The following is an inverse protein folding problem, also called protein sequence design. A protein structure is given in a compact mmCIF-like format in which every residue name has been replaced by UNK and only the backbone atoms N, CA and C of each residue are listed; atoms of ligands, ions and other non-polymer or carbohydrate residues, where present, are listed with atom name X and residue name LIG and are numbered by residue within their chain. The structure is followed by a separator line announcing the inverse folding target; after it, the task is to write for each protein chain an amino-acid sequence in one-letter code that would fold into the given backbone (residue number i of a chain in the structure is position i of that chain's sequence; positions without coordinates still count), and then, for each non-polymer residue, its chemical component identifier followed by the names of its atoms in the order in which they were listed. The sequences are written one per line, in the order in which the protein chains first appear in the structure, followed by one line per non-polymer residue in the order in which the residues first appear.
data_IF_544320695476
#
_entry.id   IF_544320695476
#
_cell.length_a   1.000
_cell.length_b   1.000
_cell.length_c   1.000
_cell.angle_alpha   90.00
_cell.angle_beta   90.00
_cell.angle_gamma   90.00
#
_symmetry.space_group_name_H-M   'P 1'
#
loop_
_entity.id
_entity.type
_entity.pdbx_description
1 polymer ?
#
# COMPACT_ATOMS: atom_id res chain seq x y z
N UNK A 1 -17.65 21.68 -12.40
CA UNK A 1 -17.30 21.29 -11.11
C UNK A 1 -16.19 19.75 -10.88
N UNK A 2 -16.68 18.75 -11.92
CA UNK A 2 -16.10 17.73 -11.82
C UNK A 2 -14.50 17.37 -12.23
N UNK A 3 -14.41 17.79 -13.81
CA UNK A 3 -12.96 18.35 -14.21
C UNK A 3 -12.04 19.07 -13.29
N UNK A 4 -12.30 20.40 -12.35
CA UNK A 4 -11.31 21.05 -11.55
C UNK A 4 -11.09 20.30 -10.36
N UNK A 5 -11.66 19.22 -9.77
CA UNK A 5 -11.12 18.78 -8.77
C UNK A 5 -9.93 17.84 -8.94
N UNK A 6 -10.28 16.86 -10.46
CA UNK A 6 -8.97 16.70 -11.24
C UNK A 6 -7.50 17.13 -10.90
N UNK A 7 -7.80 18.24 -11.92
CA UNK A 7 -6.76 19.09 -12.32
C UNK A 7 -6.16 19.88 -11.20
N UNK A 8 -6.33 19.85 -10.19
CA UNK A 8 -5.63 20.42 -8.75
C UNK A 8 -5.18 18.69 -8.59
N UNK A 9 -5.79 17.54 -8.38
CA UNK A 9 -4.72 16.60 -7.72
C UNK A 9 -3.20 16.45 -8.56
N UNK A 10 -3.65 16.59 -9.88
CA UNK A 10 -2.39 16.12 -11.12
C UNK A 10 -1.29 17.31 -11.12
N UNK A 11 -1.92 18.70 -10.60
CA UNK A 11 -1.20 20.02 -10.86
C UNK A 11 -0.07 19.58 -9.30
N UNK A 12 -0.53 19.27 -8.36
CA UNK A 12 0.25 18.93 -7.06
C UNK A 12 1.29 17.89 -7.33
N UNK A 13 0.90 16.57 -7.90
CA UNK A 13 1.88 15.59 -8.15
C UNK A 13 3.10 15.67 -8.94
N UNK A 14 3.21 16.47 -9.78
CA UNK A 14 4.08 17.20 -10.37
C UNK A 14 5.29 18.55 -10.03
N UNK A 15 4.37 19.00 -9.07
CA UNK A 15 5.72 19.74 -8.31
C UNK A 15 6.60 19.19 -7.28
N UNK A 16 6.03 17.25 -6.66
CA UNK A 16 6.54 17.19 -5.67
C UNK A 16 7.58 16.27 -6.12
N UNK A 17 7.66 15.29 -7.05
CA UNK A 17 8.66 14.69 -8.39
C UNK A 17 9.42 15.23 -8.82
N UNK A 18 9.85 16.44 -8.89
CA UNK A 18 11.28 16.98 -9.40
C UNK A 18 12.14 17.54 -8.12
N UNK A 19 11.61 17.57 -6.80
CA UNK A 19 12.68 17.49 -5.40
C UNK A 19 13.07 16.74 -4.74
N UNK A 20 13.03 15.26 -5.72
CA UNK A 20 13.27 13.95 -4.93
C UNK A 20 15.04 13.52 -6.01
N UNK A 21 15.26 14.65 -6.81
CA UNK A 21 16.51 14.15 -7.17
C UNK A 21 17.81 15.04 -6.67
N UNK A 22 18.33 15.38 -6.37
CA UNK A 22 19.85 15.71 -6.06
C UNK A 22 20.29 15.39 -4.48
N UNK A 23 20.60 14.65 -3.94
CA UNK A 23 22.24 14.43 -3.17
C UNK A 23 22.46 12.73 -3.27
N UNK A 24 23.68 12.86 -3.87
CA UNK A 24 24.18 11.88 -4.08
C UNK A 24 25.96 12.64 -4.65
N UNK A 25 26.50 12.37 -3.54
CA UNK A 25 28.29 11.90 -3.43
C UNK A 25 28.46 13.53 -1.88
N UNK A 26 29.38 12.56 -1.36
CA UNK A 26 30.19 13.02 -0.10
C UNK A 26 31.02 11.53 0.26
N UNK A 27 31.79 11.94 -0.06
CA UNK A 27 33.38 11.01 0.46
C UNK A 27 33.40 10.24 1.34
N UNK A 28 33.89 8.93 0.62
CA UNK A 28 34.99 7.85 1.43
C UNK A 28 36.18 8.43 1.37
N UNK A 29 36.13 8.53 2.49
CA UNK A 29 37.62 8.86 3.81
C UNK A 29 37.84 7.59 4.09
N UNK A 30 38.67 7.13 3.66
CA UNK A 30 39.59 5.76 4.31
C UNK A 30 39.60 5.41 5.60
N UNK A 31 39.80 4.10 6.00
CA UNK A 31 39.61 3.70 7.20
C UNK A 31 40.28 2.10 7.01
N UNK A 32 42.10 2.58 7.13
CA UNK A 32 43.00 1.35 7.59
C UNK A 32 42.42 -0.11 8.32
N UNK A 33 42.47 -1.06 7.04
CA UNK A 33 42.29 -2.06 8.20
C UNK A 33 43.71 -2.81 8.41
N UNK A 34 43.88 -2.98 9.84
CA UNK A 34 44.98 -4.06 10.52
C UNK A 34 44.65 -5.15 10.31
N UNK A 35 46.10 -5.97 9.31
CA UNK A 35 45.79 -7.63 9.40
C UNK A 35 46.45 -8.01 10.52
N UNK A 36 45.61 -8.97 11.00
CA UNK A 36 46.58 -9.93 12.07
C UNK A 36 46.06 -11.25 11.33
N UNK A 37 47.19 -11.93 11.13
CA UNK A 37 47.77 -13.20 10.37
C UNK A 37 47.50 -14.86 11.36
N UNK A 38 47.21 -15.39 10.92
CA UNK A 38 47.35 -17.08 10.28
C UNK A 38 46.43 -18.01 11.67
N UNK A 39 46.96 -19.16 11.47
CA UNK A 39 47.33 -20.07 10.49
C UNK A 39 46.30 -21.05 9.70
N UNK A 40 46.52 -21.90 8.49
CA UNK A 40 46.30 -22.68 7.56
C UNK A 40 45.92 -24.13 8.08
N UNK A 41 44.79 -24.64 7.59
CA UNK A 41 44.75 -26.42 7.68
C UNK A 41 44.42 -26.53 6.01
N UNK A 42 44.82 -27.21 5.33
CA UNK A 42 44.42 -28.24 3.86
C UNK A 42 44.17 -28.87 4.29
N UNK A 43 42.53 -29.39 3.80
CA UNK A 43 42.26 -30.90 3.17
C UNK A 43 41.79 -30.71 1.89
N UNK A 44 42.13 -31.29 0.91
CA UNK A 44 41.57 -32.01 -0.23
C UNK A 44 40.12 -31.79 -0.84
N UNK A 45 40.71 -31.66 -2.45
CA UNK A 45 40.06 -31.72 -3.35
C UNK A 45 39.14 -32.93 -3.30
N UNK A 46 37.60 -33.21 -3.52
CA UNK A 46 36.96 -33.99 -4.61
C UNK A 46 35.41 -33.02 -5.36
N UNK A 47 36.16 -33.60 -6.73
CA UNK A 47 35.05 -32.77 -7.51
C UNK A 47 33.74 -33.86 -7.91
N UNK A 48 33.05 -32.94 -7.05
CA UNK A 48 31.63 -33.72 -7.80
C UNK A 48 30.22 -32.74 -8.63
N UNK A 49 30.14 -33.29 -9.00
CA UNK A 49 29.39 -32.83 -10.48
C UNK A 49 28.09 -31.58 -10.11
N UNK A 50 28.45 -30.56 -11.33
CA UNK A 50 27.85 -29.38 -11.33
C UNK A 50 25.88 -29.93 -11.71
N UNK A 51 25.08 -29.51 -10.82
CA UNK A 51 23.47 -29.88 -11.21
C UNK A 51 23.29 -28.27 -11.44
N UNK A 52 22.86 -28.10 -12.55
CA UNK A 52 22.07 -26.82 -12.86
C UNK A 52 21.11 -26.48 -11.75
N UNK A 53 21.36 -25.33 -11.17
CA UNK A 53 20.19 -24.63 -10.91
C UNK A 53 19.57 -23.60 -11.33
N UNK A 54 18.20 -24.36 -12.01
CA UNK A 54 17.17 -23.59 -12.81
C UNK A 54 17.12 -22.35 -12.68
N UNK A 55 17.38 -21.41 -13.61
CA UNK A 55 17.77 -19.73 -13.39
C UNK A 55 16.63 -19.38 -12.90
N UNK A 56 16.62 -18.15 -11.76
CA UNK A 56 15.93 -17.45 -11.05
C UNK A 56 14.70 -16.78 -12.39
N UNK A 57 13.95 -16.41 -12.85
CA UNK A 57 13.10 -15.54 -13.88
C UNK A 57 13.52 -14.16 -13.76
N UNK A 58 14.67 -14.04 -14.31
CA UNK A 58 15.07 -12.75 -14.98
C UNK A 58 13.50 -12.04 -15.28
N UNK A 59 13.63 -11.03 -14.37
CA UNK A 59 12.80 -10.22 -14.85
C UNK A 59 12.13 -9.51 -15.83
N UNK A 60 11.06 -10.38 -16.26
CA UNK A 60 9.98 -10.38 -17.64
C UNK A 60 9.75 -8.98 -17.48
N UNK A 61 10.07 -8.37 -19.17
CA UNK A 61 10.08 -7.00 -19.44
C UNK A 61 8.95 -6.69 -19.75
N UNK A 62 8.53 -5.89 -18.60
CA UNK A 62 7.17 -5.15 -18.61
C UNK A 62 6.93 -4.26 -19.58
N UNK A 63 6.69 -4.67 -20.96
CA UNK A 63 6.88 -3.68 -22.26
C UNK A 63 5.64 -2.66 -22.06
N UNK A 64 6.57 -1.61 -21.41
CA UNK A 64 5.72 -0.14 -21.36
C UNK A 64 5.11 -0.20 -22.48
N UNK A 65 3.65 0.11 -22.89
CA UNK A 65 2.95 0.19 -23.73
C UNK A 65 2.98 2.34 -23.64
N UNK A 66 2.75 2.60 -24.38
CA UNK A 66 3.86 4.48 -24.23
C UNK A 66 3.14 5.53 -23.51
N UNK A 67 3.92 6.34 -23.50
CA UNK A 67 3.82 7.36 -22.26
C UNK A 67 2.29 7.53 -21.97
N UNK A 68 1.01 7.63 -22.77
CA UNK A 68 -0.26 7.69 -22.62
C UNK A 68 -0.60 6.61 -21.55
N UNK A 69 -0.74 5.59 -21.38
CA UNK A 69 -0.99 4.80 -20.34
C UNK A 69 -0.06 4.43 -19.14
N UNK A 70 0.79 4.82 -19.30
CA UNK A 70 1.36 5.43 -17.62
C UNK A 70 0.75 6.52 -17.01
N UNK A 71 0.14 7.66 -18.08
CA UNK A 71 -0.12 8.58 -17.23
C UNK A 71 -1.92 8.51 -17.20
N UNK A 72 -2.62 7.59 -17.76
CA UNK A 72 -4.06 7.01 -17.75
C UNK A 72 -3.58 6.32 -16.34
N UNK A 73 -2.85 5.37 -16.14
CA UNK A 73 -2.69 4.64 -14.81
C UNK A 73 -2.50 5.27 -13.64
N UNK A 74 -1.98 6.82 -13.72
CA UNK A 74 -1.53 7.87 -12.60
C UNK A 74 -2.93 8.18 -12.47
N UNK A 75 -3.95 8.74 -12.99
CA UNK A 75 -5.08 9.21 -13.34
C UNK A 75 -6.23 8.72 -12.54
N UNK A 76 -6.20 6.79 -12.68
CA UNK A 76 -7.22 6.17 -12.40
C UNK A 76 -7.75 6.02 -10.97
N UNK A 77 -8.61 5.67 -11.21
CA UNK A 77 -9.62 5.73 -9.65
C UNK A 77 -9.82 4.22 -9.49
N UNK A 78 -10.46 4.16 -8.20
CA UNK A 78 -11.36 2.26 -7.76
C UNK A 78 -11.64 2.22 -7.07
N UNK A 79 -12.56 1.24 -6.67
CA UNK A 79 -13.29 0.86 -5.62
C UNK A 79 -12.74 -0.21 -5.15
N UNK A 80 -13.14 0.22 -3.26
CA UNK A 80 -11.87 -1.13 -2.54
C UNK A 80 -12.17 -2.47 -2.75
N UNK A 81 -13.52 -2.55 -2.95
CA UNK A 81 -14.16 -4.04 -3.32
C UNK A 81 -14.93 -4.04 -4.77
N UNK A 82 -15.37 -4.86 -4.93
CA UNK A 82 -16.28 -5.20 -5.97
C UNK A 82 -17.92 -4.98 -5.75
N UNK A 83 -17.96 -5.02 -4.58
CA UNK A 83 -19.57 -4.18 -4.68
C UNK A 83 -19.58 -3.65 -2.91
N UNK A 84 -19.82 -2.58 -3.14
CA UNK A 84 -19.67 -1.35 -1.73
C UNK A 84 -21.16 -1.95 -0.96
N UNK A 85 -20.51 -2.36 0.22
CA UNK A 85 -22.45 -2.54 1.03
C UNK A 85 -21.73 -2.26 2.36
N UNK A 86 -22.01 -1.41 2.87
CA UNK A 86 -21.99 -0.63 4.06
C UNK A 86 -22.53 -1.03 5.10
N UNK A 87 -21.47 -1.96 6.16
CA UNK A 87 -22.14 -2.39 7.51
C UNK A 87 -22.34 -1.30 8.50
N UNK A 88 -21.29 -0.68 8.95
CA UNK A 88 -21.09 0.32 9.86
C UNK A 88 -20.38 1.36 9.23
N UNK A 89 -21.11 2.80 9.70
CA UNK A 89 -20.70 4.07 9.14
C UNK A 89 -19.56 4.52 10.12
N UNK A 90 -18.93 6.06 9.76
CA UNK A 90 -17.94 6.43 10.09
C UNK A 90 -18.87 7.55 10.95
N UNK A 91 -18.03 7.92 12.13
CA UNK A 91 -18.73 8.87 13.13
C UNK A 91 -18.77 8.26 14.83
N UNK A 92 -19.40 8.85 15.37
CA UNK A 92 -20.12 8.58 16.71
C UNK A 92 -21.11 7.07 16.52
N UNK A 93 -21.02 5.53 17.10
CA UNK A 93 -21.94 5.17 17.34
C UNK A 93 -21.77 3.74 18.68
N UNK A 94 -22.60 3.24 18.74
CA UNK A 94 -22.76 2.39 20.38
C UNK A 94 -21.91 1.28 19.74
N UNK A 95 -20.47 1.28 20.69
CA UNK A 95 -19.34 -0.22 20.32
C UNK A 95 -20.49 -0.94 20.58
N UNK A 96 -20.18 -2.38 19.49
CA UNK A 96 -20.53 -3.40 20.15
C UNK A 96 -20.18 -4.46 20.96
N UNK A 97 -18.98 -4.32 21.06
CA UNK A 97 -18.48 -5.30 22.31
C UNK A 97 -18.45 -4.28 23.74
N UNK A 98 -18.15 -2.50 23.70
CA UNK A 98 -18.14 -1.67 24.74
C UNK A 98 -19.09 -1.31 25.41
N UNK A 99 -20.29 -1.13 24.70
CA UNK A 99 -21.65 -0.81 24.79
C UNK A 99 -21.48 0.45 25.37
N UNK A 100 -20.49 1.67 24.59
CA UNK A 100 -20.27 2.95 25.05
C UNK A 100 -20.59 3.73 23.54
N UNK A 101 -20.82 4.95 23.44
CA UNK A 101 -20.57 5.65 22.25
C UNK A 101 -19.19 5.87 22.04
N UNK A 102 -18.78 5.60 20.97
CA UNK A 102 -16.93 5.79 20.41
C UNK A 102 -17.14 6.26 18.83
N UNK A 103 -16.24 7.06 18.85
CA UNK A 103 -15.91 7.66 17.39
C UNK A 103 -15.65 6.33 16.58
N UNK A 104 -15.81 5.84 15.25
CA UNK A 104 -15.55 4.99 14.30
C UNK A 104 -14.94 6.00 13.12
N UNK A 105 -13.47 5.68 13.24
CA UNK A 105 -12.53 6.54 12.37
C UNK A 105 -13.01 6.54 10.94
N UNK A 106 -13.80 5.33 10.18
CA UNK A 106 -13.19 4.71 8.97
C UNK A 106 -15.31 4.40 9.12
N UNK A 107 -14.97 3.39 8.11
CA UNK A 107 -16.46 2.71 7.41
C UNK A 107 -15.67 0.88 7.58
N UNK A 108 -16.73 0.02 7.83
CA UNK A 108 -16.59 -1.24 8.09
C UNK A 108 -17.88 -1.76 6.68
N UNK A 109 -16.96 -2.43 5.70
CA UNK A 109 -17.48 -2.69 4.51
C UNK A 109 -17.86 -4.49 4.34
N UNK A 110 -19.19 -4.52 3.84
CA UNK A 110 -19.17 -6.47 3.65
C UNK A 110 -18.05 -6.78 3.17
N UNK A 111 -17.74 -7.94 3.38
CA UNK A 111 -16.62 -8.27 2.58
C UNK A 111 -16.48 -9.68 2.77
N UNK A 112 -16.12 -10.44 1.80
CA UNK A 112 -15.77 -11.95 1.99
C UNK A 112 -14.64 -12.68 1.24
N UNK A 113 -13.74 -12.97 1.50
CA UNK A 113 -12.38 -13.49 1.00
C UNK A 113 -12.32 -13.25 -0.57
N UNK A 114 -12.49 -12.18 -0.03
CA UNK A 114 -12.02 -10.81 -2.08
C UNK A 114 -10.46 -10.05 -1.62
N UNK A 115 -10.02 -10.06 -2.75
CA UNK A 115 -9.33 -8.93 -3.30
C UNK A 115 -9.56 -7.50 -2.63
N UNK A 116 -8.51 -7.00 -2.23
CA UNK A 116 -8.94 -5.61 -1.36
C UNK A 116 -8.36 -4.14 -2.21
N UNK A 117 -8.61 -3.47 -3.31
CA UNK A 117 -7.68 -2.90 -4.22
C UNK A 117 -7.62 -1.51 -3.75
N UNK A 118 -6.43 -1.36 -4.15
CA UNK A 118 -6.26 0.42 -4.14
C UNK A 118 -7.34 1.41 -4.51
N UNK A 119 -8.09 2.31 -4.07
CA UNK A 119 -9.12 3.36 -4.27
C UNK A 119 -8.24 4.35 -4.85
N UNK A 120 -6.82 4.41 -5.01
CA UNK A 120 -6.15 5.93 -5.88
C UNK A 120 -4.93 5.22 -5.53
N UNK A 121 -4.04 6.15 -6.70
CA UNK A 121 -3.15 5.57 -7.00
C UNK A 121 -1.81 6.29 -6.17
N UNK A 122 -0.55 5.84 -5.51
CA UNK A 122 0.13 6.67 -4.31
C UNK A 122 0.94 5.25 -3.85
N UNK A 123 1.78 5.72 -2.87
CA UNK A 123 2.61 4.96 -1.98
C UNK A 123 2.61 4.31 -1.07
N UNK A 124 3.03 2.95 -0.87
CA UNK A 124 2.55 2.19 0.63
C UNK A 124 3.59 2.97 1.40
N UNK A 125 2.93 3.33 2.30
CA UNK A 125 3.34 4.34 3.97
C UNK A 125 3.68 2.87 3.97
N UNK A 126 2.61 2.50 5.08
CA UNK A 126 2.78 1.30 6.41
C UNK A 126 2.26 -0.38 5.71
N UNK A 127 2.70 -1.33 6.33
CA UNK A 127 2.25 -2.19 6.03
C UNK A 127 2.61 -2.99 7.64
N UNK A 128 1.74 -3.68 7.72
CA UNK A 128 1.88 -4.18 9.28
C UNK A 128 0.61 -5.19 10.63
N UNK A 129 0.54 -5.07 11.48
CA UNK A 129 -0.25 -5.71 12.55
C UNK A 129 -0.33 -4.90 13.24
N UNK A 130 -1.41 -4.56 13.78
CA UNK A 130 -1.69 -4.51 15.44
C UNK A 130 -2.76 -4.83 16.08
N UNK A 131 -3.19 -5.02 17.14
CA UNK A 131 -3.94 -5.25 17.83
C UNK A 131 -5.33 -5.43 17.24
N UNK A 132 -5.77 -3.91 16.57
CA UNK A 132 -6.53 -2.94 16.59
C UNK A 132 -7.08 -3.29 15.31
N UNK A 133 -5.81 -3.03 14.47
CA UNK A 133 -6.44 -2.91 12.80
C UNK A 133 -6.31 -4.10 12.35
N UNK A 134 -5.64 -5.52 13.07
CA UNK A 134 -4.84 -6.56 12.42
C UNK A 134 -3.98 -6.16 11.07
N UNK A 135 -4.04 -6.90 9.93
CA UNK A 135 -2.79 -6.73 9.39
C UNK A 135 -3.50 -5.92 8.43
N UNK A 136 -3.05 -4.99 7.96
CA UNK A 136 -3.44 -3.56 7.33
C UNK A 136 -2.07 -3.07 6.57
N UNK A 137 -2.66 -2.29 5.13
CA UNK A 137 -1.64 -1.24 4.40
C UNK A 137 -2.44 0.18 4.46
N UNK A 138 -1.62 0.78 3.99
CA UNK A 138 -1.73 2.32 4.16
C UNK A 138 -1.53 3.00 2.97
N UNK A 139 -1.57 3.10 2.36
CA UNK A 139 -1.63 3.99 1.06
C UNK A 139 -1.64 5.69 0.63
N UNK A 140 -0.46 6.19 0.61
CA UNK A 140 -0.59 7.92 0.46
C UNK A 140 -0.84 8.41 -1.26
N UNK A 141 -2.02 8.84 -1.25
CA UNK A 141 -2.12 9.56 -2.59
C UNK A 141 -2.36 11.40 -2.83
N UNK A 142 -1.55 12.02 -2.98
CA UNK A 142 -1.24 13.61 -2.72
C UNK A 142 -1.43 13.83 -1.23
N UNK A 143 -2.43 14.46 -0.86
CA UNK A 143 -2.92 14.90 0.17
C UNK A 143 -3.88 13.79 1.26
N UNK A 144 -4.14 12.81 0.25
CA UNK A 144 -4.78 11.78 1.35
C UNK A 144 -4.56 10.27 1.56
N UNK A 145 -4.65 9.78 2.47
CA UNK A 145 -3.60 8.29 3.11
C UNK A 145 -5.36 8.00 3.29
N UNK A 146 -5.53 6.33 2.93
CA UNK A 146 -5.96 5.53 2.99
C UNK A 146 -5.66 4.29 3.58
N UNK A 147 -6.24 3.81 4.85
CA UNK A 147 -6.17 2.19 5.47
C UNK A 147 -6.58 1.30 5.17
N UNK A 148 -6.60 -0.13 4.60
CA UNK A 148 -7.01 -0.68 4.33
C UNK A 148 -7.11 -1.82 6.24
N UNK A 149 -7.82 -2.48 6.59
CA UNK A 149 -7.58 -3.43 7.50
C UNK A 149 -8.29 -4.36 7.64
N UNK A 150 -7.74 -5.09 8.85
CA UNK A 150 -8.48 -7.02 9.34
C UNK A 150 -8.24 -7.75 7.53
N UNK A 151 -7.09 -7.19 7.09
CA UNK A 151 -6.58 -8.21 5.85
C UNK A 151 -6.20 -9.80 6.55
N UNK A 152 -6.52 -10.31 5.94
CA UNK A 152 -6.04 -12.03 5.84
C UNK A 152 -4.86 -12.23 5.40
N UNK A 153 -4.38 -11.47 4.15
CA UNK A 153 -3.27 -11.61 3.67
C UNK A 153 -2.70 -9.96 3.24
N UNK A 154 -1.47 -9.87 2.91
CA UNK A 154 -1.01 -8.47 2.58
C UNK A 154 -0.15 -8.71 1.25
N UNK A 155 -0.17 -7.92 0.05
CA UNK A 155 0.55 -8.83 -1.42
C UNK A 155 1.20 -6.94 -1.73
N UNK A 156 1.57 -6.37 -0.73
CA UNK A 156 2.44 -5.01 -1.39
C UNK A 156 3.37 -4.70 -0.16
N UNK A 157 4.47 -4.04 0.00
CA UNK A 157 5.54 -3.94 1.03
C UNK A 157 5.65 -2.59 1.29
N UNK A 158 6.02 -1.75 1.94
CA UNK A 158 5.91 -0.56 2.59
C UNK A 158 6.94 0.04 1.09
N UNK A 159 6.88 1.18 0.89
CA UNK A 159 7.21 2.24 -0.06
C UNK A 159 7.36 1.53 -1.78
N UNK A 160 6.26 0.46 -1.98
CA UNK A 160 6.27 0.39 -3.56
C UNK A 160 5.07 1.30 -3.47
N UNK A 161 5.11 1.72 -4.76
CA UNK A 161 3.97 2.11 -5.48
C UNK A 161 3.30 1.34 -6.02
N UNK A 162 1.37 1.75 -5.75
CA UNK A 162 0.18 0.86 -6.53
C UNK A 162 -0.45 1.94 -7.29
N UNK A 163 -0.91 1.44 -8.11
CA UNK A 163 -2.06 2.12 -9.11
C UNK A 163 -3.68 1.83 -8.24
N UNK A 164 -4.54 2.69 -8.86
CA UNK A 164 -5.56 2.71 -8.50
C UNK A 164 -5.79 0.75 -9.48
N UNK A 165 -6.91 0.36 -8.42
CA UNK A 165 -7.39 -1.06 -8.30
C UNK A 165 -6.39 -2.19 -8.90
N UNK A 166 -5.02 -1.97 -8.06
CA UNK A 166 -4.06 -2.69 -8.05
C UNK A 166 -4.38 -3.52 -6.34
N UNK A 167 -4.54 -4.71 -6.48
CA UNK A 167 -4.23 -6.18 -5.08
C UNK A 167 -3.61 -5.73 -3.90
N UNK A 168 -3.75 -4.85 -3.17
CA UNK A 168 -3.22 -4.70 -1.69
C UNK A 168 -2.85 -6.16 -0.99
N UNK A 169 -4.01 -7.15 -0.79
CA UNK A 169 -3.99 -7.77 0.53
C UNK A 169 -5.23 -8.67 -0.41
N UNK A 170 -5.71 -9.46 1.00
CA UNK A 170 -7.36 -10.10 1.35
C UNK A 170 -7.88 -9.88 2.00
N UNK A 171 -9.28 -9.90 2.23
CA UNK A 171 -10.04 -9.29 3.04
C UNK A 171 -10.17 -10.65 4.14
N UNK A 172 -10.21 -10.37 5.42
CA UNK A 172 -10.16 -11.67 6.42
C UNK A 172 -10.56 -10.82 8.29
N UNK A 173 -10.07 -11.13 8.80
CA UNK A 173 -11.04 -11.37 10.12
C UNK A 173 -9.65 -11.11 11.57
N UNK A 174 -8.48 -10.16 10.97
CA UNK A 174 -7.12 -10.25 12.07
C UNK A 174 -7.57 -8.64 13.03
N UNK A 175 -7.25 -8.52 14.14
CA UNK A 175 -7.24 -7.71 15.01
C UNK A 175 -8.60 -7.54 15.23
N UNK A 176 -9.13 -6.50 16.14
CA UNK A 176 -10.30 -6.33 16.69
C UNK A 176 -11.32 -6.88 15.84
N UNK A 177 -11.62 -7.71 14.90
CA UNK A 177 -12.63 -7.64 14.43
C UNK A 177 -13.47 -8.84 14.33
N UNK A 178 -15.04 -8.60 15.11
CA UNK A 178 -16.15 -9.55 15.49
C UNK A 178 -16.24 -10.48 14.12
N UNK A 179 -15.95 -9.98 12.98
CA UNK A 179 -16.21 -10.85 11.63
C UNK A 179 -15.72 -10.75 10.56
N UNK A 180 -15.57 -11.74 9.31
CA UNK A 180 -14.84 -10.73 8.22
C UNK A 180 -15.69 -9.32 7.60
N UNK A 181 -15.03 -8.55 7.31
CA UNK A 181 -14.96 -7.27 6.90
C UNK A 181 -13.99 -6.66 6.08
N UNK A 182 -14.08 -5.43 5.24
CA UNK A 182 -13.24 -4.29 5.14
C UNK A 182 -12.97 -3.26 5.79
N UNK A 183 -12.12 -3.22 7.23
CA UNK A 183 -12.55 -1.96 7.92
C UNK A 183 -11.50 -0.52 7.07
N UNK A 184 -12.04 0.30 6.17
CA UNK A 184 -11.78 1.21 5.19
C UNK A 184 -11.33 3.11 6.14
N UNK A 185 -10.48 3.49 6.73
CA UNK A 185 -10.16 4.73 6.71
C UNK A 185 -9.38 5.30 6.24
N UNK A 186 -9.91 6.80 6.19
CA UNK A 186 -9.16 7.95 5.19
C UNK A 186 -8.76 8.88 6.13
N UNK A 187 -8.11 9.80 5.84
CA UNK A 187 -7.41 10.88 6.28
C UNK A 187 -6.99 12.03 4.74
N UNK A 188 -7.65 13.19 5.08
CA UNK A 188 -7.43 14.56 4.27
C UNK A 188 -6.15 15.19 4.89
N UNK A 189 -5.23 15.48 4.77
CA UNK A 189 -4.35 16.98 4.98
C UNK A 189 -3.82 16.04 6.55
N UNK A 190 -3.65 14.51 6.82
CA UNK A 190 -3.67 14.26 8.24
C UNK A 190 -5.23 14.13 9.12
N UNK A 191 -5.84 14.71 9.01
CA UNK A 191 -6.70 14.87 9.66
C UNK A 191 -8.40 13.62 8.86
N UNK A 192 -8.48 13.07 10.01
CA UNK A 192 -9.66 12.14 9.88
C UNK A 192 -10.85 12.46 8.75
N UNK A 193 -11.41 11.87 7.81
CA UNK A 193 -12.19 12.21 6.60
C UNK A 193 -12.93 11.16 6.69
N UNK A 194 -14.33 11.51 6.14
CA UNK A 194 -15.51 10.17 5.91
C UNK A 194 -15.08 9.49 4.58
N UNK A 195 -15.10 8.20 4.82
CA UNK A 195 -14.65 7.45 3.60
C UNK A 195 -15.67 7.70 2.76
N UNK A 196 -16.67 7.92 3.23
CA UNK A 196 -17.97 7.65 2.13
C UNK A 196 -17.62 8.73 1.04
N UNK A 197 -17.31 9.78 1.21
CA UNK A 197 -17.30 11.41 0.55
C UNK A 197 -16.47 10.39 -0.47
N UNK A 198 -15.34 9.79 -0.06
CA UNK A 198 -14.35 9.75 -1.11
C UNK A 198 -14.72 8.20 -2.34
N UNK A 199 -15.59 7.55 -1.71
CA UNK A 199 -16.13 6.84 -2.36
C UNK A 199 -17.25 7.11 -3.63
N UNK A 200 -17.78 7.85 -2.53
CA UNK A 200 -19.30 8.49 -3.82
C UNK A 200 -18.57 9.23 -4.58
N UNK A 201 -17.12 10.04 -4.79
CA UNK A 201 -16.71 11.22 -5.81
C UNK A 201 -15.82 10.09 -6.57
N UNK A 202 -15.74 8.97 -6.03
CA UNK A 202 -14.81 7.40 -6.82
C UNK A 202 -16.10 7.05 -7.69
N UNK A 203 -17.00 6.87 -7.63
CA UNK A 203 -18.20 6.16 -7.97
C UNK A 203 -19.07 7.22 -8.98
N UNK A 204 -18.77 8.32 -9.09
CA UNK A 204 -19.36 9.38 -9.79
C UNK A 204 -18.42 9.62 -11.27
N UNK A 205 -16.72 9.33 -11.00
CA UNK A 205 -15.85 8.76 -11.93
C UNK A 205 -15.42 7.74 -12.78
N UNK A 206 -16.67 6.68 -12.33
CA UNK A 206 -16.25 5.26 -13.06
C UNK A 206 -17.47 5.20 -13.86
#
# INVERSE_FOLDING_TARGET
MKRTILVILVSWMTANAIHAQFNTIGDVKNRKVTRQDSPSEQADVQNDSVQEVDTIPTTSSIKMKGKEDVVSNYMSVSLPLKKIQINSKFGMRMHPIYHRYIMHNGIDLHARHENVLSMLPGRVIRVGYDSRSGKFVTVQSANYTVSYCHLSQQYVRQNDFVYAGQPLGLTGRTGAATGEHLHLTTKKDGKAFNPVILLNVIKDMI
#
